data_IF_786457247238
#
_entry.id   IF_786457247238
#
_cell.length_a   1.000
_cell.length_b   1.000
_cell.length_c   1.000
_cell.angle_alpha   90.00
_cell.angle_beta   90.00
_cell.angle_gamma   90.00
#
_symmetry.space_group_name_H-M   'P 1'
#
loop_
_entity.id
_entity.type
_entity.pdbx_description
1 polymer ?
#
# COMPACT_ATOMS: atom_id res chain seq x y z
N UNK A 1 10.82 20.47 25.59
CA UNK A 1 9.78 20.09 24.68
C UNK A 1 10.24 18.45 24.29
N UNK A 2 8.79 17.23 24.75
CA UNK A 2 9.50 15.87 24.76
C UNK A 2 10.05 15.83 23.37
N UNK A 3 10.75 15.69 22.80
CA UNK A 3 10.92 15.38 20.60
C UNK A 3 10.37 13.89 21.39
N UNK A 4 8.74 13.63 21.23
CA UNK A 4 7.94 11.85 20.60
C UNK A 4 9.06 11.42 19.99
N UNK A 5 10.14 10.70 19.74
CA UNK A 5 10.51 9.73 18.76
C UNK A 5 9.21 9.66 17.59
N UNK A 6 9.42 9.99 16.39
CA UNK A 6 8.11 9.52 15.20
C UNK A 6 8.13 8.25 15.14
N UNK A 7 7.31 7.38 15.59
CA UNK A 7 6.91 6.17 15.12
C UNK A 7 6.77 6.03 13.70
N UNK A 8 7.01 5.07 13.38
CA UNK A 8 6.42 4.52 11.85
C UNK A 8 5.10 4.92 10.98
N UNK A 9 4.33 5.52 12.26
CA UNK A 9 2.52 6.56 12.03
C UNK A 9 2.98 7.31 11.12
N UNK A 10 4.00 8.20 11.13
CA UNK A 10 4.35 9.42 10.36
C UNK A 10 5.75 9.46 9.99
N UNK A 11 5.75 10.40 8.83
CA UNK A 11 4.80 11.76 8.73
C UNK A 11 3.68 11.55 7.64
N UNK A 12 3.50 10.37 6.82
CA UNK A 12 2.94 10.18 6.35
C UNK A 12 1.87 9.92 7.43
N UNK A 13 0.24 10.20 7.48
CA UNK A 13 -0.57 9.52 8.05
C UNK A 13 -1.28 8.44 7.76
N UNK A 14 -1.13 7.36 8.72
CA UNK A 14 -2.05 6.27 8.86
C UNK A 14 -3.25 6.85 8.25
N UNK A 15 -4.13 5.43 7.92
CA UNK A 15 -5.55 5.45 7.16
C UNK A 15 -6.61 4.87 8.49
N UNK A 16 -7.20 5.43 9.09
CA UNK A 16 -8.06 5.08 10.03
C UNK A 16 -8.75 3.76 9.60
N UNK A 17 -8.59 2.58 10.58
CA UNK A 17 -9.18 1.12 10.52
C UNK A 17 -10.47 1.12 10.27
N UNK A 18 -11.51 2.67 11.25
CA UNK A 18 -12.75 2.63 11.86
C UNK A 18 -13.48 3.02 10.41
N UNK A 19 -12.83 3.55 9.38
CA UNK A 19 -13.82 4.05 8.05
C UNK A 19 -14.10 2.63 7.61
N UNK A 20 -13.85 1.20 7.41
CA UNK A 20 -14.23 0.06 6.70
C UNK A 20 -15.58 -0.42 7.97
N UNK A 21 -15.90 0.47 8.64
CA UNK A 21 -16.81 -0.23 9.64
C UNK A 21 -16.30 -1.39 10.81
N UNK A 22 -15.20 -1.28 11.22
CA UNK A 22 -14.31 -2.28 12.15
C UNK A 22 -14.83 -1.52 13.65
N UNK A 23 -15.94 -1.93 14.07
CA UNK A 23 -16.31 -1.37 15.22
C UNK A 23 -15.35 -2.26 16.41
N UNK A 24 -14.48 -1.08 16.82
CA UNK A 24 -13.54 -1.63 17.86
C UNK A 24 -14.00 -1.86 19.21
N UNK A 25 -14.23 -3.07 19.68
CA UNK A 25 -14.74 -3.28 20.67
C UNK A 25 -13.38 -2.85 21.67
N UNK A 26 -14.19 -1.92 22.61
CA UNK A 26 -12.84 -1.72 23.41
C UNK A 26 -12.43 -2.57 24.23
N UNK A 27 -12.58 -4.33 24.86
CA UNK A 27 -12.28 -5.11 25.37
C UNK A 27 -12.10 -6.35 24.36
N UNK A 28 -11.14 -6.72 23.82
CA UNK A 28 -10.64 -8.09 24.34
C UNK A 28 -9.11 -8.00 23.03
N UNK A 29 -7.97 -7.35 24.14
CA UNK A 29 -6.57 -7.70 23.70
C UNK A 29 -6.30 -8.90 24.59
N UNK A 30 -6.17 -9.99 24.08
CA UNK A 30 -5.07 -11.67 24.67
C UNK A 30 -5.37 -12.13 23.63
N UNK A 31 -4.55 -13.36 23.39
CA UNK A 31 -4.58 -14.69 22.31
C UNK A 31 -4.81 -14.58 20.91
N UNK A 32 -3.85 -14.23 20.04
CA UNK A 32 -3.58 -14.71 18.83
C UNK A 32 -1.99 -14.79 18.47
N UNK A 33 -1.87 -15.77 18.57
CA UNK A 33 -0.07 -16.34 18.26
C UNK A 33 -0.10 -17.22 17.41
N UNK A 34 0.34 -17.18 16.15
CA UNK A 34 0.71 -18.16 15.04
C UNK A 34 -0.56 -18.22 14.15
N UNK A 35 -0.08 -17.06 12.89
CA UNK A 35 -0.45 -17.75 11.83
C UNK A 35 0.08 -15.84 11.01
N UNK A 36 1.58 -15.56 10.56
CA UNK A 36 2.33 -14.47 9.97
C UNK A 36 0.92 -14.13 8.82
N UNK A 37 0.20 -14.32 8.70
CA UNK A 37 -0.66 -13.67 7.05
C UNK A 37 -2.01 -14.07 7.80
N UNK A 38 -2.63 -12.49 7.17
CA UNK A 38 -4.03 -12.40 7.83
C UNK A 38 -4.30 -11.99 9.39
N UNK A 39 -4.52 -10.95 9.54
CA UNK A 39 -4.50 -10.81 11.43
C UNK A 39 -6.25 -10.35 11.10
N UNK A 40 -6.73 -11.64 11.32
CA UNK A 40 -8.10 -11.64 11.68
C UNK A 40 -8.55 -11.41 12.94
N UNK A 41 -8.55 -10.14 13.64
CA UNK A 41 -8.94 -10.14 15.09
C UNK A 41 -10.39 -10.94 14.97
N UNK A 42 -10.40 -11.44 16.36
CA UNK A 42 -11.38 -12.04 16.74
C UNK A 42 -12.52 -10.93 17.58
N UNK A 43 -13.12 -9.86 16.17
CA UNK A 43 -14.68 -9.40 16.31
C UNK A 43 -15.44 -9.24 14.98
N UNK A 44 -16.25 -8.76 14.76
CA UNK A 44 -17.41 -8.83 13.63
C UNK A 44 -16.29 -9.15 12.22
N UNK A 45 -16.72 -10.33 11.88
CA UNK A 45 -16.16 -10.20 10.84
C UNK A 45 -17.08 -9.01 10.00
N UNK A 46 -16.78 -7.97 9.03
CA UNK A 46 -17.11 -7.83 7.79
C UNK A 46 -17.33 -8.27 7.16
N UNK A 47 -17.90 -7.86 6.40
CA UNK A 47 -18.55 -8.68 4.72
C UNK A 47 -18.47 -7.72 3.38
N UNK A 48 -19.05 -8.04 2.45
CA UNK A 48 -19.32 -7.19 1.42
C UNK A 48 -18.32 -6.35 1.28
N UNK A 49 -18.60 -5.09 1.15
CA UNK A 49 -17.86 -4.09 0.54
C UNK A 49 -16.53 -3.89 1.49
N UNK A 50 -17.63 -3.50 2.96
CA UNK A 50 -16.75 -3.29 4.15
C UNK A 50 -15.06 -4.10 4.43
N UNK A 51 -15.32 -5.58 4.24
CA UNK A 51 -13.98 -6.54 3.87
C UNK A 51 -12.94 -5.96 3.13
N UNK A 52 -13.92 -5.79 2.36
CA UNK A 52 -12.92 -4.99 0.75
C UNK A 52 -11.96 -3.95 1.14
N UNK A 53 -12.85 -3.09 1.98
CA UNK A 53 -12.02 -1.53 2.30
C UNK A 53 -11.75 -1.96 3.67
N UNK A 54 -11.73 -2.83 4.59
CA UNK A 54 -10.85 -3.32 5.57
C UNK A 54 -9.54 -4.12 5.27
N UNK A 55 -9.78 -4.85 4.33
CA UNK A 55 -8.00 -5.32 3.77
C UNK A 55 -7.36 -4.48 2.93
N UNK A 56 -8.40 -3.52 2.22
CA UNK A 56 -7.16 -2.79 1.23
C UNK A 56 -6.91 -1.59 2.40
N UNK A 57 -7.25 -1.38 3.30
CA UNK A 57 -6.66 -0.21 4.39
C UNK A 57 -5.69 -0.73 5.31
N UNK A 58 -5.83 -2.01 5.15
CA UNK A 58 -4.23 -2.79 5.70
C UNK A 58 -3.16 -3.18 4.95
N UNK A 59 -3.44 -3.01 3.61
CA UNK A 59 -2.82 -2.86 2.67
C UNK A 59 -1.90 -1.26 2.48
N UNK A 60 -2.90 -0.75 2.27
CA UNK A 60 -2.79 1.13 2.06
C UNK A 60 -1.18 1.23 3.59
N UNK A 61 -1.66 0.83 4.48
CA UNK A 61 -0.67 1.14 5.86
C UNK A 61 0.39 0.12 6.33
N UNK A 62 0.34 -0.69 5.14
CA UNK A 62 1.90 -1.42 5.22
C UNK A 62 2.48 -0.66 4.03
N UNK A 63 1.96 -0.23 3.37
CA UNK A 63 2.51 1.22 2.00
C UNK A 63 3.04 1.91 2.97
N UNK A 64 2.02 3.03 3.48
CA UNK A 64 2.51 4.44 4.56
C UNK A 64 3.42 3.58 5.57
N UNK A 65 3.54 2.79 6.23
CA UNK A 65 3.92 2.55 6.99
C UNK A 65 5.38 2.05 6.89
N UNK A 66 5.85 1.30 5.66
CA UNK A 66 7.37 0.95 4.81
C UNK A 66 7.93 2.47 4.18
N UNK A 67 7.00 3.29 3.80
CA UNK A 67 7.49 4.17 3.38
C UNK A 67 8.15 5.89 4.30
N UNK A 68 7.55 5.71 5.69
CA UNK A 68 7.64 6.35 6.91
C UNK A 68 8.94 5.93 7.18
N UNK A 69 9.01 4.70 7.02
CA UNK A 69 10.32 4.19 7.58
C UNK A 69 11.58 4.43 6.90
N UNK A 70 11.36 4.45 5.66
CA UNK A 70 12.23 5.14 4.30
C UNK A 70 12.57 6.56 4.75
N UNK A 71 11.95 7.66 4.58
CA UNK A 71 11.53 9.22 4.95
C UNK A 71 12.24 9.49 5.95
N UNK A 72 12.24 8.60 7.34
CA UNK A 72 12.72 8.96 8.42
C UNK A 72 14.02 8.24 8.21
N UNK A 73 14.68 7.56 7.86
CA UNK A 73 15.73 6.68 7.90
C UNK A 73 16.95 7.28 6.50
N UNK A 74 16.39 7.73 5.40
CA UNK A 74 17.14 7.96 3.93
C UNK A 74 18.38 9.11 4.62
N UNK A 75 18.17 10.08 5.16
CA UNK A 75 19.07 10.64 5.73
C UNK A 75 20.58 10.18 7.40
N UNK A 76 19.82 9.68 7.85
CA UNK A 76 20.30 8.87 8.80
C UNK A 76 21.22 7.91 8.30
N UNK A 77 20.51 6.63 7.80
CA UNK A 77 21.80 5.83 7.12
C UNK A 77 23.21 6.40 6.72
N UNK A 78 23.03 7.51 6.00
CA UNK A 78 24.44 7.91 5.97
C UNK A 78 25.77 8.17 6.94
N UNK A 79 25.18 7.85 8.27
CA UNK A 79 26.24 7.81 8.86
C UNK A 79 26.94 6.21 9.27
N UNK A 80 25.80 5.61 8.40
CA UNK A 80 26.55 4.01 8.32
C UNK A 80 26.62 3.52 6.72
N UNK A 81 27.99 3.98 6.37
CA UNK A 81 28.31 4.08 5.09
C UNK A 81 27.90 1.86 4.51
N UNK A 82 28.31 1.44 5.50
CA UNK A 82 28.06 0.06 5.08
C UNK A 82 26.84 -0.65 4.75
N UNK A 83 25.81 0.36 5.19
CA UNK A 83 24.26 -0.26 5.35
C UNK A 83 23.49 -0.14 4.14
N UNK A 84 23.75 1.51 3.37
CA UNK A 84 23.69 2.39 2.21
C UNK A 84 22.92 1.48 1.09
N UNK A 85 23.85 0.28 0.97
CA UNK A 85 23.32 -0.36 -0.47
C UNK A 85 22.17 -1.39 0.20
N UNK A 86 22.39 -1.89 1.15
CA UNK A 86 20.85 -2.64 2.05
C UNK A 86 19.38 -1.83 2.10
N UNK A 87 20.02 -0.53 2.81
CA UNK A 87 18.85 0.39 2.94
C UNK A 87 17.99 0.58 1.29
N UNK A 88 19.33 0.99 0.27
CA UNK A 88 18.39 1.43 -0.66
C UNK A 88 18.04 0.03 -1.72
N UNK A 89 18.46 -1.37 -0.98
CA UNK A 89 17.77 -2.40 -1.63
C UNK A 89 16.22 -2.22 -0.97
N UNK A 90 16.34 -2.24 -0.07
CA UNK A 90 14.71 -1.98 0.91
C UNK A 90 13.92 -0.73 0.55
N UNK A 91 14.48 -0.02 0.17
CA UNK A 91 13.86 1.06 -0.52
C UNK A 91 12.79 0.69 -1.72
N UNK A 92 13.95 -0.04 -3.17
CA UNK A 92 13.55 -0.27 -4.25
C UNK A 92 12.42 -1.07 -3.53
N UNK A 93 12.26 -2.35 -3.01
CA UNK A 93 11.36 -3.55 -3.30
C UNK A 93 10.23 -2.23 -2.42
N UNK A 94 10.39 -1.40 -1.71
CA UNK A 94 8.87 -0.63 -1.31
C UNK A 94 8.37 -0.33 -2.60
N UNK A 95 9.16 0.41 -3.75
CA UNK A 95 8.62 0.72 -4.82
C UNK A 95 8.24 -0.21 -5.82
N UNK A 96 8.65 -1.21 -6.08
CA UNK A 96 8.01 -2.46 -6.66
C UNK A 96 6.74 -2.76 -6.14
N UNK A 97 6.64 -2.65 -4.60
CA UNK A 97 4.96 -3.44 -4.17
C UNK A 97 4.07 -2.47 -4.35
N UNK A 98 4.67 -0.69 -4.45
CA UNK A 98 3.60 -0.48 -4.59
C UNK A 98 3.54 -0.24 -6.42
N UNK A 99 3.97 -0.53 -6.93
CA UNK A 99 3.73 -0.52 -8.53
C UNK A 99 2.88 -1.94 -8.61
N UNK A 100 3.44 -2.77 -8.05
CA UNK A 100 2.82 -4.31 -8.51
C UNK A 100 1.44 -3.90 -7.81
N UNK A 101 0.73 -3.46 -6.83
CA UNK A 101 -0.13 -2.93 -5.97
C UNK A 101 -0.77 -2.33 -7.24
N UNK A 102 -0.71 -1.39 -7.46
CA UNK A 102 -1.89 -0.28 -8.80
C UNK A 102 -2.00 -1.08 -9.54
N UNK A 103 -0.75 -1.69 -10.25
CA UNK A 103 -1.03 -2.26 -11.98
C UNK A 103 -1.94 -3.77 -11.39
N UNK A 104 -2.12 -4.51 -10.19
CA UNK A 104 -3.14 -5.51 -10.08
C UNK A 104 -4.39 -4.56 -10.23
N UNK A 105 -4.76 -3.85 -9.47
CA UNK A 105 -5.66 -2.85 -9.72
C UNK A 105 -6.54 -2.45 -10.34
N UNK A 106 -5.47 -1.79 -12.00
CA UNK A 106 -6.00 -1.10 -12.74
C UNK A 106 -5.69 -2.47 -13.78
N UNK A 107 -5.14 -3.48 -13.99
CA UNK A 107 -5.22 -4.81 -14.64
C UNK A 107 -6.48 -5.70 -14.54
N UNK A 108 -6.40 -5.75 -13.13
CA UNK A 108 -7.74 -6.80 -12.44
C UNK A 108 -9.03 -6.67 -11.60
N UNK A 109 -8.43 -5.46 -11.02
CA UNK A 109 -9.74 -5.55 -9.71
C UNK A 109 -10.54 -4.30 -10.21
N UNK A 110 -10.05 -3.20 -10.27
CA UNK A 110 -11.11 -2.11 -11.21
C UNK A 110 -12.02 -2.88 -12.48
N UNK A 111 -11.36 -3.04 -13.69
CA UNK A 111 -12.38 -3.72 -14.47
C UNK A 111 -13.48 -4.77 -14.07
N UNK A 112 -12.71 -5.92 -12.91
CA UNK A 112 -13.82 -6.79 -12.64
C UNK A 112 -15.01 -5.88 -11.72
N UNK A 113 -14.63 -4.41 -11.21
CA UNK A 113 -15.21 -3.92 -10.22
C UNK A 113 -16.30 -3.29 -11.01
N UNK A 114 -16.26 -2.76 -12.10
CA UNK A 114 -16.86 -2.13 -12.91
C UNK A 114 -17.92 -3.09 -14.06
N UNK A 115 -17.44 -4.62 -14.21
CA UNK A 115 -18.06 -5.45 -14.81
C UNK A 115 -19.10 -5.54 -13.92
N UNK A 116 -19.00 -6.06 -12.84
CA UNK A 116 -20.13 -6.33 -12.02
C UNK A 116 -20.98 -4.98 -11.33
N UNK A 117 -20.57 -4.17 -11.16
CA UNK A 117 -21.50 -2.95 -11.10
C UNK A 117 -22.31 -2.91 -12.03
N UNK A 118 -21.81 -2.63 -13.03
CA UNK A 118 -22.20 -2.43 -15.09
C UNK A 118 -21.88 -1.47 -14.93
N UNK A 119 -21.46 -0.13 -14.51
CA UNK A 119 -21.16 0.98 -14.87
C UNK A 119 -19.72 1.52 -14.87
N UNK A 120 -19.19 1.82 -16.31
CA UNK A 120 -18.22 2.11 -17.29
C UNK A 120 -17.25 3.46 -16.63
N UNK A 121 -16.35 2.76 -16.09
CA UNK A 121 -15.53 4.10 -15.25
C UNK A 121 -16.09 4.27 -13.73
N UNK A 122 -16.26 3.43 -13.35
CA UNK A 122 -16.77 3.49 -11.87
C UNK A 122 -15.67 3.88 -10.80
N UNK A 123 -13.99 3.20 -11.60
CA UNK A 123 -13.13 3.46 -11.08
C UNK A 123 -11.92 4.41 -11.68
N UNK A 124 -12.33 5.07 -12.78
CA UNK A 124 -12.03 6.10 -13.34
C UNK A 124 -10.77 7.25 -12.52
N UNK A 125 -11.44 7.66 -11.52
CA UNK A 125 -11.15 8.86 -10.69
C UNK A 125 -9.86 8.08 -9.47
N UNK A 126 -9.74 6.51 -9.41
CA UNK A 126 -8.60 6.05 -8.81
C UNK A 126 -7.64 6.44 -9.63
N UNK A 127 -7.85 5.36 -10.74
CA UNK A 127 -6.66 5.50 -12.10
C UNK A 127 -6.45 6.90 -12.20
N UNK A 128 -7.19 7.85 -12.13
CA UNK A 128 -6.22 9.33 -12.83
C UNK A 128 -5.71 9.58 -11.40
N UNK A 129 -5.62 9.01 -10.62
CA UNK A 129 -4.86 9.19 -9.41
C UNK A 129 -3.70 8.41 -9.37
N UNK A 130 -3.93 7.59 -9.47
CA UNK A 130 -2.21 6.68 -10.00
C UNK A 130 -1.30 7.43 -11.28
N UNK A 131 -1.79 7.77 -12.37
CA UNK A 131 -1.56 8.80 -13.01
C UNK A 131 -0.61 10.19 -12.25
N UNK A 132 -1.36 10.67 -11.38
CA UNK A 132 -0.72 12.19 -10.57
C UNK A 132 -0.18 11.69 -9.93
N UNK A 133 0.84 10.32 -9.67
CA UNK A 133 1.95 10.25 -8.36
C UNK A 133 2.63 9.47 -9.22
N UNK A 134 2.02 8.32 -10.26
CA UNK A 134 3.78 7.66 -11.13
C UNK A 134 4.18 8.30 -11.57
N UNK A 135 5.07 9.70 -12.16
CA UNK A 135 6.00 10.34 -12.70
C UNK A 135 6.89 10.68 -10.89
N UNK A 136 6.59 10.74 -10.09
CA UNK A 136 7.18 10.76 -8.68
C UNK A 136 8.04 9.45 -7.77
N UNK A 137 6.72 8.72 -8.62
CA UNK A 137 7.17 6.89 -8.20
C UNK A 137 8.39 6.63 -9.04
N UNK A 138 8.12 7.11 -10.11
CA UNK A 138 9.87 6.68 -11.51
C UNK A 138 10.65 7.57 -10.62
N UNK A 139 10.52 8.96 -10.28
CA UNK A 139 11.92 9.45 -10.10
C UNK A 139 12.62 9.01 -8.81
N UNK A 140 11.40 8.36 -7.99
CA UNK A 140 12.47 7.45 -6.96
C UNK A 140 12.93 5.96 -7.42
N UNK A 141 12.07 5.34 -7.76
CA UNK A 141 12.59 4.22 -8.50
C UNK A 141 14.10 4.15 -9.58
N UNK A 142 14.08 5.60 -10.08
CA UNK A 142 14.85 5.68 -11.02
C UNK A 142 16.35 6.00 -10.45
N UNK A 143 16.27 6.97 -9.30
CA UNK A 143 17.32 7.22 -8.58
C UNK A 143 18.00 6.50 -7.90
N UNK A 144 17.07 5.48 -6.86
CA UNK A 144 17.70 4.82 -6.09
C UNK A 144 18.34 3.31 -6.85
N UNK A 145 17.88 3.03 -8.58
CA UNK A 145 18.38 2.26 -9.21
C UNK A 145 19.99 2.70 -9.43
N UNK A 146 19.94 4.10 -9.99
CA UNK A 146 21.33 4.53 -10.42
C UNK A 146 22.66 4.69 -8.96
N UNK A 147 21.60 4.86 -7.72
CA UNK A 147 22.48 4.39 -6.51
C UNK A 147 23.38 2.99 -6.18
N UNK A 148 21.81 2.11 -6.45
CA UNK A 148 22.12 0.33 -6.31
C UNK A 148 23.59 0.23 -7.43
N UNK A 149 23.23 0.79 -8.59
CA UNK A 149 24.73 0.31 -9.61
C UNK A 149 25.65 1.36 -9.62
N UNK A 150 25.80 2.30 -8.51
CA UNK A 150 26.99 3.05 -8.49
C UNK A 150 27.59 4.02 -9.50
N UNK A 151 26.13 4.34 -10.60
CA UNK A 151 25.92 5.48 -11.32
C UNK A 151 26.06 6.98 -10.08
N UNK A 152 25.61 6.92 -9.29
CA UNK A 152 25.42 8.30 -8.56
C UNK A 152 25.43 8.11 -7.09
N UNK A 153 26.34 9.05 -6.54
CA UNK A 153 26.78 8.53 -4.89
C UNK A 153 25.22 8.59 -4.13
N UNK A 154 24.85 7.75 -3.23
CA UNK A 154 23.73 8.02 -2.14
C UNK A 154 23.96 9.61 -1.72
N UNK A 155 22.50 10.01 -1.55
CA UNK A 155 22.04 11.55 -0.82
C UNK A 155 20.67 11.03 -0.44
N UNK A 156 20.70 11.34 0.90
CA UNK A 156 19.67 11.01 1.78
C UNK A 156 18.65 12.20 1.43
N UNK A 157 19.45 13.85 1.52
CA UNK A 157 17.96 14.75 1.67
C UNK A 157 17.44 14.86 -0.19
N UNK A 158 18.29 14.34 -1.33
CA UNK A 158 17.76 14.06 -2.42
C UNK A 158 16.76 12.84 -2.69
N UNK A 159 17.07 11.87 -2.13
CA UNK A 159 15.38 11.00 -1.67
C UNK A 159 14.84 11.71 -0.71
N UNK A 160 14.78 11.96 0.18
CA UNK A 160 13.86 12.77 1.23
C UNK A 160 12.86 13.64 -0.17
N UNK A 161 13.94 14.54 -0.67
CA UNK A 161 12.63 15.91 -1.65
C UNK A 161 12.15 14.68 -2.59
N UNK A 162 12.86 13.93 -3.04
CA UNK A 162 11.58 13.17 -3.97
C UNK A 162 10.68 12.73 -3.14
N UNK A 163 10.61 11.97 -2.39
CA UNK A 163 9.64 11.22 -1.25
C UNK A 163 8.52 12.70 -1.39
N UNK A 164 9.08 14.13 -0.98
CA UNK A 164 8.23 15.07 -0.82
C UNK A 164 7.60 15.10 -1.65
N UNK A 165 8.02 14.83 -3.14
CA UNK A 165 7.15 15.61 -4.45
C UNK A 165 5.83 14.68 -4.62
N UNK A 166 5.85 13.68 -4.32
CA UNK A 166 4.67 12.77 -4.83
C UNK A 166 3.65 12.06 -3.42
N UNK A 167 4.77 11.84 -2.81
CA UNK A 167 3.59 11.13 -0.79
C UNK A 167 2.67 12.00 -0.84
N UNK A 168 2.31 13.18 -0.94
CA UNK A 168 0.73 14.10 -0.70
C UNK A 168 0.08 13.16 -1.85
N UNK A 169 0.11 13.05 -2.48
CA UNK A 169 -0.72 12.45 -4.19
C UNK A 169 -1.07 11.25 -3.60
N UNK A 170 0.23 10.30 -3.30
CA UNK A 170 0.14 8.91 -2.71
C UNK A 170 -0.89 8.37 -2.20
N UNK A 171 -0.80 9.28 -0.56
CA UNK A 171 -1.28 9.35 0.78
C UNK A 171 -2.98 9.58 0.49
N UNK A 172 -3.22 10.90 -0.32
CA UNK A 172 -4.59 11.13 -0.79
C UNK A 172 -5.76 9.90 -1.80
N UNK A 173 -4.90 9.28 -2.34
CA UNK A 173 -5.03 8.31 -3.32
C UNK A 173 -5.52 6.80 -2.31
N UNK A 174 -4.38 6.77 -1.38
CA UNK A 174 -4.57 5.39 -0.31
C UNK A 174 -5.72 5.68 0.47
N UNK A 175 -6.08 7.06 0.44
CA UNK A 175 -7.76 7.36 1.33
C UNK A 175 -8.69 7.25 1.22
N UNK A 176 -8.49 7.68 -0.73
CA UNK A 176 -9.74 8.10 -1.66
C UNK A 176 -10.41 6.40 -2.03
N UNK A 177 -9.51 6.00 -2.11
CA UNK A 177 -9.86 4.86 -2.59
C UNK A 177 -10.89 4.25 -1.57
N UNK A 178 -10.39 3.72 -0.60
CA UNK A 178 -11.33 3.44 0.77
C UNK A 178 -12.87 3.73 0.93
N UNK A 179 -13.00 4.99 0.64
CA UNK A 179 -14.74 5.01 0.05
C UNK A 179 -15.22 5.42 -0.92
N UNK A 180 -13.96 4.70 -2.31
CA UNK A 180 -14.44 4.58 -3.29
C UNK A 180 -14.97 3.07 -3.27
N UNK A 181 -14.59 2.45 -2.51
CA UNK A 181 -14.46 0.88 -2.06
C UNK A 181 -16.03 1.10 -1.58
N UNK A 182 -16.26 1.81 -0.74
CA UNK A 182 -17.33 1.43 0.26
C UNK A 182 -18.53 2.12 -0.26
N UNK A 183 -18.53 3.17 -1.16
CA UNK A 183 -19.68 3.23 -2.49
C UNK A 183 -20.03 2.18 -2.98
N UNK A 184 -19.13 0.75 -3.08
CA UNK A 184 -19.99 -0.55 -3.72
C UNK A 184 -21.40 -0.77 -2.90
N UNK A 185 -21.60 -0.16 -2.31
CA UNK A 185 -22.55 -0.52 -1.34
C UNK A 185 -23.93 -0.08 -2.15
N UNK A 186 -23.86 0.97 -2.81
CA UNK A 186 -25.09 1.18 -3.55
C UNK A 186 -25.37 0.99 -4.50
N UNK A 187 -24.86 -0.53 -5.04
CA UNK A 187 -24.80 -1.42 -6.20
C UNK A 187 -25.16 -2.87 -5.46
N UNK A 188 -26.51 -3.64 -5.71
CA UNK A 188 -26.74 -4.88 -4.80
C UNK A 188 -26.14 -5.89 -5.74
N UNK A 189 -24.99 -6.50 -5.38
CA UNK A 189 -24.13 -7.25 -5.77
C UNK A 189 -23.89 -8.07 -4.89
N UNK A 190 -23.64 -9.41 -5.16
CA UNK A 190 -22.70 -10.35 -4.00
C UNK A 190 -21.09 -9.90 -4.37
N UNK A 191 -21.03 -9.04 -3.64
CA UNK A 191 -19.68 -8.66 -3.45
C UNK A 191 -18.59 -9.52 -2.58
N UNK A 192 -19.16 -10.53 -1.96
CA UNK A 192 -18.85 -11.50 -0.83
C UNK A 192 -17.74 -12.62 -1.76
N UNK A 193 -18.83 -12.84 -2.36
CA UNK A 193 -18.49 -14.05 -3.78
C UNK A 193 -17.18 -13.60 -4.63
N UNK A 194 -17.49 -12.48 -4.96
CA UNK A 194 -16.58 -11.96 -6.31
C UNK A 194 -15.67 -12.22 -5.74
N UNK A 195 -15.19 -11.21 -4.12
CA UNK A 195 -13.63 -10.68 -3.23
C UNK A 195 -13.29 -12.33 -3.45
N UNK A 196 -13.91 -13.23 -2.82
CA UNK A 196 -13.64 -14.22 -2.27
C UNK A 196 -13.02 -14.95 -3.66
N UNK A 197 -13.14 -15.16 -4.89
CA UNK A 197 -12.87 -15.65 -6.32
C UNK A 197 -11.76 -14.56 -6.43
N UNK A 198 -11.68 -13.46 -6.55
CA UNK A 198 -10.04 -12.80 -6.50
C UNK A 198 -9.47 -12.95 -5.65
N UNK A 199 -9.39 -13.29 -4.60
CA UNK A 199 -8.53 -13.04 -3.32
C UNK A 199 -7.94 -14.73 -3.88
N UNK A 200 -8.65 -16.04 -4.58
CA UNK A 200 -8.07 -17.20 -4.55
C UNK A 200 -7.52 -17.28 -5.56
N UNK A 201 -7.79 -16.40 -7.07
CA UNK A 201 -7.01 -16.26 -8.37
C UNK A 201 -5.55 -15.29 -8.06
N UNK A 202 -5.40 -14.60 -7.50
CA UNK A 202 -4.40 -13.85 -6.75
C UNK A 202 -3.39 -14.63 -5.94
N UNK A 203 -4.00 -15.27 -4.80
CA UNK A 203 -3.00 -16.09 -3.91
C UNK A 203 -2.77 -17.44 -4.92
N UNK A 204 -3.05 -17.66 -5.82
CA UNK A 204 -2.84 -19.01 -6.56
C UNK A 204 -1.78 -18.65 -7.64
N UNK A 205 -1.65 -17.50 -7.97
CA UNK A 205 -0.24 -16.71 -8.75
C UNK A 205 1.14 -16.52 -8.00
N UNK A 206 0.60 -16.13 -6.61
CA UNK A 206 2.05 -16.29 -5.83
C UNK A 206 2.55 -17.56 -5.31
N UNK A 207 2.09 -18.56 -6.06
CA UNK A 207 2.63 -20.15 -6.16
C UNK A 207 3.01 -20.26 -7.17
N UNK A 208 3.08 -19.62 -8.14
CA UNK A 208 3.63 -20.32 -9.44
C UNK A 208 4.88 -19.64 -9.81
N UNK A 209 6.00 -21.26 -9.87
CA UNK A 209 7.17 -20.86 -10.04
C UNK A 209 7.78 -20.42 -11.23
N UNK A 210 6.85 -20.01 -12.23
CA UNK A 210 7.34 -18.59 -13.16
C UNK A 210 7.40 -17.27 -13.03
N UNK A 211 6.88 -17.04 -11.98
CA UNK A 211 7.11 -15.59 -11.23
C UNK A 211 8.02 -15.19 -10.73
N UNK A 212 9.01 -15.74 -10.74
CA UNK A 212 10.86 -15.62 -10.30
C UNK A 212 10.65 -14.15 -10.53
N UNK A 213 10.88 -13.57 -8.98
CA UNK A 213 11.26 -12.15 -9.20
C UNK A 213 12.84 -11.60 -10.12
N UNK A 214 12.53 -11.09 -10.96
CA UNK A 214 13.73 -10.33 -11.68
C UNK A 214 14.59 -10.10 -10.97
N UNK A 215 15.55 -10.72 -10.69
CA UNK A 215 16.69 -10.56 -10.22
C UNK A 215 17.39 -8.92 -10.64
#
# INVERSE_FOLDING_TARGET
MSSKKPWVDGPFELISSTRAGTKVSPFVAIEARRKLIICTQKGVKTAGVNRMAEEMTIIHNLILRIINTVYLQCINVEKSPNDVQDFVSYAIEWSKMVEEHHETEETEVFPEIEQLAGVPGLMRANVAQHEAFHDGLHAYMGYLDKVQKGEEAYSGEKLKSIIDSFMPVLREHLSDEIDSLLRLNEYDRNWDEWYEKLMKKLLGRMGDPKLKVST
#
